data_IF_312179945256
#
_entry.id   IF_312179945256
#
_cell.length_a   1.000
_cell.length_b   1.000
_cell.length_c   1.000
_cell.angle_alpha   90.00
_cell.angle_beta   90.00
_cell.angle_gamma   90.00
#
_symmetry.space_group_name_H-M   'P 1'
#
loop_
_entity.id
_entity.type
_entity.pdbx_description
1 polymer ?
#
# COMPACT_ATOMS: atom_id res chain seq x y z
N UNK A 1 32.22 0.44 22.33
CA UNK A 1 31.61 -1.00 21.21
C UNK A 1 31.83 -1.73 20.69
N UNK A 2 32.41 -2.55 20.13
CA UNK A 2 33.30 -3.28 19.37
C UNK A 2 32.46 -3.11 18.09
N UNK A 3 30.81 -3.04 17.87
CA UNK A 3 30.44 -2.59 16.61
C UNK A 3 31.07 -0.89 15.87
N UNK A 4 30.70 -0.27 16.76
CA UNK A 4 31.85 1.20 15.96
C UNK A 4 33.20 0.96 15.96
N UNK A 5 33.78 0.02 16.30
CA UNK A 5 35.32 -0.03 15.78
C UNK A 5 35.44 -1.07 13.98
N UNK A 6 34.12 -1.67 14.03
CA UNK A 6 33.83 -2.52 12.81
C UNK A 6 33.54 -1.77 11.56
N UNK A 7 32.98 -0.16 12.20
CA UNK A 7 32.16 0.95 11.07
C UNK A 7 30.52 0.78 10.96
N UNK A 8 29.89 0.22 11.99
CA UNK A 8 28.47 -0.12 11.89
C UNK A 8 27.96 1.22 12.66
N UNK A 9 28.47 2.12 12.99
CA UNK A 9 28.63 3.43 13.39
C UNK A 9 27.72 4.21 11.94
N UNK A 10 27.63 3.57 10.72
CA UNK A 10 27.03 4.17 9.67
C UNK A 10 25.56 3.90 9.80
N UNK A 11 25.45 2.58 10.65
CA UNK A 11 24.20 1.82 10.16
C UNK A 11 22.80 2.56 11.00
N UNK A 12 22.28 3.23 11.09
CA UNK A 12 21.32 4.65 11.63
C UNK A 12 20.11 3.46 12.24
N UNK A 13 20.19 2.25 12.32
CA UNK A 13 19.74 1.67 13.73
C UNK A 13 20.25 1.36 14.92
N UNK A 14 21.56 1.65 14.85
CA UNK A 14 22.64 1.29 16.17
C UNK A 14 23.14 3.03 16.17
N UNK A 15 22.97 3.88 15.78
CA UNK A 15 23.23 5.01 15.69
C UNK A 15 22.62 5.42 17.28
N UNK A 16 23.07 6.39 18.02
CA UNK A 16 22.28 7.05 19.07
C UNK A 16 21.46 7.99 19.03
N UNK A 17 20.32 8.60 19.73
CA UNK A 17 19.31 9.08 19.15
C UNK A 17 20.15 10.36 19.26
N UNK A 18 19.83 11.55 18.38
CA UNK A 18 20.32 12.40 17.73
C UNK A 18 20.36 13.37 16.70
N UNK A 19 20.49 14.28 15.93
CA UNK A 19 20.37 15.16 15.34
C UNK A 19 20.85 14.23 14.06
N UNK A 20 21.71 13.61 13.71
CA UNK A 20 22.55 12.71 12.48
C UNK A 20 21.44 11.60 12.36
N UNK A 21 20.75 10.72 13.65
CA UNK A 21 20.03 10.09 13.52
C UNK A 21 18.75 10.29 13.12
N UNK A 22 18.07 11.40 12.98
CA UNK A 22 16.87 12.02 12.91
C UNK A 22 17.19 12.78 11.65
N UNK A 23 18.20 12.61 10.92
CA UNK A 23 18.30 13.24 9.82
C UNK A 23 17.94 12.23 8.41
N UNK A 24 19.46 10.73 8.54
CA UNK A 24 19.49 9.89 8.38
C UNK A 24 17.79 8.51 8.27
N UNK A 25 17.64 8.97 9.48
CA UNK A 25 15.87 8.42 9.62
C UNK A 25 14.75 9.13 8.82
N UNK A 26 14.53 10.46 8.46
CA UNK A 26 14.09 10.96 7.85
C UNK A 26 14.19 11.15 6.56
N UNK A 27 15.27 11.26 5.99
CA UNK A 27 16.16 10.74 3.90
C UNK A 27 15.65 9.05 4.00
N UNK A 28 15.52 8.21 4.41
CA UNK A 28 15.20 6.75 4.96
C UNK A 28 13.59 6.45 4.93
N UNK A 29 12.78 7.35 5.60
CA UNK A 29 11.64 7.11 5.22
C UNK A 29 10.41 8.28 4.39
N UNK A 30 11.16 8.66 3.70
CA UNK A 30 10.74 9.75 2.53
C UNK A 30 10.35 8.95 0.94
N UNK A 31 11.48 7.45 1.49
CA UNK A 31 11.84 6.55 0.14
C UNK A 31 10.81 5.19 0.74
N UNK A 32 10.72 4.95 1.59
CA UNK A 32 10.03 3.69 2.38
C UNK A 32 8.79 3.42 3.00
N UNK A 33 8.16 4.89 2.42
CA UNK A 33 6.86 4.68 2.79
C UNK A 33 5.65 4.30 1.89
N UNK A 34 4.39 4.31 2.24
CA UNK A 34 3.38 2.99 1.53
C UNK A 34 3.65 3.62 0.46
N UNK A 35 3.34 4.87 0.19
CA UNK A 35 2.86 5.52 -1.51
C UNK A 35 4.18 5.21 -2.26
N UNK A 36 5.46 5.84 -1.66
CA UNK A 36 6.86 5.53 -2.14
C UNK A 36 7.23 3.97 -2.87
N UNK A 37 6.96 3.18 -2.39
CA UNK A 37 7.52 1.44 -1.95
C UNK A 37 6.63 1.29 -3.31
N UNK A 38 5.55 1.46 -3.47
CA UNK A 38 4.77 0.98 -4.69
C UNK A 38 5.46 1.44 -5.70
N UNK A 39 6.24 2.17 -5.93
CA UNK A 39 6.90 2.64 -7.40
C UNK A 39 7.57 1.10 -7.54
N UNK A 40 8.18 0.48 -6.62
CA UNK A 40 9.15 -0.77 -6.64
C UNK A 40 8.51 -2.13 -6.88
N UNK A 41 6.87 -2.19 -6.85
CA UNK A 41 6.48 -3.50 -6.65
C UNK A 41 6.60 -4.24 -7.48
N UNK A 42 7.01 -4.18 -8.87
CA UNK A 42 7.07 -4.92 -10.02
C UNK A 42 8.24 -5.31 -10.05
N UNK A 43 9.11 -5.24 -9.29
CA UNK A 43 10.06 -6.08 -8.96
C UNK A 43 10.02 -7.00 -7.61
N UNK A 44 9.68 -6.78 -6.65
CA UNK A 44 8.89 -7.31 -5.68
C UNK A 44 8.32 -8.71 -6.28
N UNK A 45 7.20 -8.36 -7.26
CA UNK A 45 6.55 -9.78 -7.61
C UNK A 45 7.17 -10.09 -8.99
N UNK A 46 8.36 -9.85 -9.75
CA UNK A 46 9.23 -10.52 -10.08
C UNK A 46 10.23 -11.37 -9.27
N UNK A 47 10.48 -10.85 -7.76
CA UNK A 47 11.47 -11.69 -6.78
C UNK A 47 10.49 -12.79 -6.61
N UNK A 48 9.48 -12.62 -6.15
CA UNK A 48 8.40 -13.68 -5.53
C UNK A 48 8.15 -14.92 -6.39
N UNK A 49 7.56 -14.67 -7.60
CA UNK A 49 7.75 -15.24 -8.52
C UNK A 49 9.01 -16.47 -9.01
N UNK A 50 10.29 -15.46 -9.15
CA UNK A 50 11.22 -16.57 -9.23
C UNK A 50 11.73 -17.05 -7.94
N UNK A 51 11.94 -17.17 -6.61
CA UNK A 51 11.82 -17.19 -5.56
C UNK A 51 11.09 -18.54 -5.68
N UNK A 52 9.49 -18.85 -5.87
CA UNK A 52 8.84 -19.72 -5.78
C UNK A 52 8.88 -21.35 -6.91
N UNK A 53 9.24 -20.72 -8.07
CA UNK A 53 10.03 -21.15 -8.98
C UNK A 53 11.26 -22.12 -8.37
N UNK A 54 11.80 -21.36 -8.17
CA UNK A 54 13.27 -22.35 -7.27
C UNK A 54 13.20 -23.23 -6.40
N UNK A 55 12.11 -22.68 -5.27
CA UNK A 55 11.37 -23.60 -4.01
C UNK A 55 11.12 -24.99 -4.81
N UNK A 56 10.33 -25.49 -5.93
CA UNK A 56 9.82 -26.12 -6.49
C UNK A 56 10.75 -27.12 -6.85
N UNK A 57 11.66 -26.55 -7.67
CA UNK A 57 12.60 -27.17 -8.35
C UNK A 57 13.78 -27.76 -7.14
N UNK A 58 14.46 -27.00 -6.64
CA UNK A 58 15.18 -27.45 -5.23
C UNK A 58 14.60 -27.01 -3.81
N UNK A 59 13.63 -27.93 -3.37
CA UNK A 59 13.30 -27.72 -2.20
C UNK A 59 14.52 -27.83 -0.69
N UNK A 60 15.19 -28.59 -1.49
CA UNK A 60 16.17 -28.67 0.25
C UNK A 60 17.08 -27.55 0.26
N UNK A 61 17.00 -26.44 -0.41
CA UNK A 61 17.96 -25.35 -0.67
C UNK A 61 16.99 -23.96 0.23
N UNK A 62 16.17 -24.33 0.89
CA UNK A 62 14.98 -23.17 0.77
C UNK A 62 15.69 -21.84 1.70
N UNK A 63 16.33 -21.73 2.60
CA UNK A 63 17.44 -20.99 3.24
C UNK A 63 17.94 -20.33 2.08
N UNK A 64 18.65 -21.23 0.85
CA UNK A 64 19.99 -20.24 0.20
C UNK A 64 18.93 -19.50 -0.88
N UNK A 65 17.33 -19.89 -0.90
CA UNK A 65 16.83 -19.33 -1.87
C UNK A 65 15.40 -18.05 -1.01
N UNK A 66 15.27 -18.18 0.14
CA UNK A 66 14.83 -16.84 0.51
C UNK A 66 15.94 -15.71 0.66
N UNK A 67 17.10 -16.43 1.19
CA UNK A 67 18.40 -14.84 1.16
C UNK A 67 18.60 -14.72 -0.38
N UNK A 68 18.50 -15.17 -1.57
CA UNK A 68 18.59 -14.61 -2.88
C UNK A 68 17.68 -13.77 -3.01
N UNK A 69 16.54 -14.19 -2.62
CA UNK A 69 15.12 -13.18 -3.31
C UNK A 69 15.22 -11.71 -2.92
N UNK A 70 15.41 -12.30 -0.85
CA UNK A 70 15.98 -10.94 -0.17
C UNK A 70 16.33 -10.02 -0.49
N UNK A 71 17.67 -10.53 -0.09
CA UNK A 71 18.88 -9.96 -0.92
C UNK A 71 18.79 -9.06 -2.51
N UNK A 72 18.44 -10.16 -3.78
CA UNK A 72 18.29 -9.53 -5.19
C UNK A 72 16.92 -8.24 -4.92
N UNK A 73 16.08 -8.37 -4.01
CA UNK A 73 14.95 -7.31 -3.80
C UNK A 73 15.40 -6.30 -3.32
N UNK A 74 16.13 -6.17 -2.44
CA UNK A 74 16.60 -5.27 -1.65
C UNK A 74 17.61 -4.87 -2.15
N UNK A 75 18.64 -4.97 -3.23
CA UNK A 75 19.63 -4.52 -3.90
C UNK A 75 19.22 -3.79 -5.13
N UNK A 76 18.07 -4.30 -5.59
CA UNK A 76 17.12 -3.79 -6.47
C UNK A 76 16.58 -2.86 -6.41
N UNK A 77 15.93 -2.82 -5.22
CA UNK A 77 15.19 -1.16 -5.02
C UNK A 77 16.19 -0.47 -4.45
N UNK A 78 16.91 -0.56 -3.69
CA UNK A 78 18.02 0.56 -3.38
C UNK A 78 19.07 0.51 -4.33
N UNK A 79 19.33 0.14 -4.83
CA UNK A 79 20.51 0.58 -5.81
C UNK A 79 20.05 0.41 -6.99
N UNK A 80 19.25 -0.65 -7.55
CA UNK A 80 18.96 -0.51 -9.26
C UNK A 80 19.59 -1.92 -9.53
N UNK A 81 20.62 -2.38 -9.08
CA UNK A 81 21.41 -3.64 -8.75
C UNK A 81 20.47 -4.93 -8.98
N UNK A 82 20.66 -6.17 -10.65
CA UNK A 82 20.10 -7.12 -10.83
C UNK A 82 20.67 -8.25 -10.09
N UNK A 83 20.84 -9.02 -8.85
CA UNK A 83 21.87 -9.79 -8.37
C UNK A 83 21.91 -11.32 -9.19
N UNK A 84 22.87 -11.91 -9.12
CA UNK A 84 22.69 -13.15 -9.91
C UNK A 84 23.11 -14.00 -9.18
N UNK A 85 22.21 -15.22 -9.20
CA UNK A 85 21.95 -16.67 -8.67
C UNK A 85 23.08 -17.01 -7.96
N UNK A 86 23.54 -17.26 -8.60
CA UNK A 86 24.96 -17.83 -7.89
C UNK A 86 26.33 -17.18 -7.81
N UNK A 87 27.19 -16.92 -6.90
CA UNK A 87 28.30 -15.82 -6.83
C UNK A 87 28.45 -14.44 -7.40
N UNK A 88 27.46 -13.91 -6.55
CA UNK A 88 27.03 -12.67 -6.66
C UNK A 88 28.15 -11.80 -5.71
N UNK A 89 29.05 -11.00 -6.41
CA UNK A 89 29.58 -9.97 -5.50
C UNK A 89 29.28 -9.30 -4.20
N UNK A 90 27.74 -8.65 -4.86
CA UNK A 90 27.18 -7.77 -3.69
C UNK A 90 26.74 -8.39 -2.93
N UNK A 91 26.27 -9.48 -2.97
CA UNK A 91 25.84 -10.61 -2.05
C UNK A 91 26.51 -11.49 -1.01
N UNK A 92 27.73 -11.57 -1.92
CA UNK A 92 28.48 -12.10 -0.54
C UNK A 92 29.12 -11.13 0.14
N UNK A 93 29.37 -9.95 -0.12
CA UNK A 93 30.34 -8.33 0.31
C UNK A 93 29.17 -8.46 1.79
N UNK A 94 27.42 -8.64 1.56
CA UNK A 94 26.67 -8.54 2.33
C UNK A 94 26.69 -9.65 3.46
N UNK A 95 26.44 -10.55 2.83
CA UNK A 95 26.67 -11.65 3.92
C UNK A 95 27.69 -11.75 4.91
N UNK A 96 28.93 -11.33 4.27
CA UNK A 96 30.09 -11.48 5.31
C UNK A 96 29.79 -10.01 6.11
N UNK A 97 29.50 -8.94 5.53
CA UNK A 97 29.05 -7.88 6.72
C UNK A 97 28.40 -7.98 7.46
N UNK A 98 27.14 -8.96 7.54
CA UNK A 98 25.95 -8.91 7.94
C UNK A 98 26.55 -10.11 9.01
N UNK A 99 27.49 -10.80 8.30
CA UNK A 99 27.52 -12.08 9.81
C UNK A 99 28.60 -11.50 10.37
N UNK A 100 29.09 -10.10 10.58
CA UNK A 100 30.23 -9.52 11.71
C UNK A 100 29.19 -8.89 12.56
N UNK A 101 28.24 -8.13 11.68
CA UNK A 101 27.04 -7.20 12.14
C UNK A 101 26.58 -8.15 13.76
N UNK A 102 25.93 -9.63 13.05
CA UNK A 102 25.24 -10.82 14.26
C UNK A 102 26.79 -11.05 15.49
N UNK A 103 28.12 -11.04 14.97
CA UNK A 103 29.01 -11.40 16.12
C UNK A 103 29.26 -10.16 17.32
N UNK A 104 29.65 -9.48 16.40
CA UNK A 104 29.73 -7.69 17.34
C UNK A 104 28.87 -7.75 18.12
N UNK A 105 27.07 -7.73 17.39
CA UNK A 105 25.95 -7.43 17.94
C UNK A 105 25.11 -8.34 19.29
N UNK A 106 25.97 -9.86 19.66
CA UNK A 106 25.55 -9.98 20.58
C UNK A 106 26.04 -9.71 21.64
N UNK A 107 25.52 -9.37 22.99
CA UNK A 107 25.93 -8.51 24.01
C UNK A 107 27.06 -9.55 25.14
N UNK A 108 28.20 -9.09 25.29
CA UNK A 108 28.84 -10.31 25.76
C UNK A 108 29.94 -11.03 24.69
N UNK A 109 29.84 -10.87 23.46
CA UNK A 109 30.56 -11.52 22.24
C UNK A 109 32.50 -11.01 22.62
N UNK A 110 32.35 -9.58 23.06
CA UNK A 110 33.73 -9.17 23.20
C UNK A 110 33.73 -8.16 24.78
N UNK A 111 34.57 -8.83 25.55
CA UNK A 111 34.73 -7.88 26.87
C UNK A 111 35.00 -6.44 26.59
N UNK A 112 35.20 -5.66 25.86
CA UNK A 112 35.20 -4.36 25.34
C UNK A 112 33.92 -3.92 25.43
N UNK A 113 32.50 -4.88 25.03
CA UNK A 113 31.30 -3.95 25.50
C UNK A 113 31.21 -4.15 26.87
N UNK A 114 31.49 -4.78 27.85
CA UNK A 114 31.72 -4.58 29.10
C UNK A 114 32.24 -3.53 29.93
N UNK A 115 34.15 -3.60 29.23
CA UNK A 115 34.80 -2.62 29.98
C UNK A 115 35.24 -1.78 28.58
N UNK A 116 35.00 -0.63 28.58
CA UNK A 116 35.25 0.70 27.35
C UNK A 116 36.97 0.58 27.30
N UNK A 117 37.49 0.17 28.69
CA UNK A 117 38.81 0.67 28.66
C UNK A 117 39.67 -0.02 27.79
N UNK A 118 39.33 -1.30 27.72
CA UNK A 118 40.23 -2.75 27.20
C UNK A 118 40.08 -2.36 25.43
N UNK A 119 39.36 -1.49 24.53
CA UNK A 119 39.86 -0.42 23.62
C UNK A 119 41.03 -0.07 23.16
N UNK A 120 41.66 0.57 24.53
CA UNK A 120 43.28 0.95 24.53
C UNK A 120 44.36 -0.44 24.48
N UNK A 121 43.94 -1.50 24.56
CA UNK A 121 44.70 -3.04 24.67
C UNK A 121 45.60 -2.51 23.03
N UNK A 122 46.78 -3.23 23.17
CA UNK A 122 47.66 -3.16 22.00
C UNK A 122 47.32 -4.42 21.23
N UNK A 123 47.28 -4.67 19.65
CA UNK A 123 46.41 -5.20 19.20
C UNK A 123 47.38 -6.93 19.05
N UNK A 124 48.06 -6.83 20.16
CA UNK A 124 49.48 -8.03 20.42
C UNK A 124 48.78 -8.74 21.12
N UNK A 125 47.99 -7.89 22.50
CA UNK A 125 47.68 -8.70 23.73
C UNK A 125 46.64 -9.89 23.93
N UNK A 126 46.64 -10.78 24.96
CA UNK A 126 46.06 -11.79 25.05
C UNK A 126 44.47 -10.83 25.28
N UNK A 127 43.16 -11.35 24.56
CA UNK A 127 41.67 -10.58 24.78
C UNK A 127 41.88 -9.60 23.73
N UNK A 128 42.71 -8.96 23.02
CA UNK A 128 42.72 -8.03 22.18
C UNK A 128 42.17 -8.42 20.55
N UNK A 129 41.90 -9.80 20.15
CA UNK A 129 41.25 -10.08 19.36
C UNK A 129 40.10 -9.38 18.74
N UNK A 130 39.52 -9.06 19.10
CA UNK A 130 38.17 -7.80 18.99
C UNK A 130 38.51 -6.66 18.03
N UNK A 131 40.17 -6.19 18.09
CA UNK A 131 41.22 -5.50 16.81
C UNK A 131 41.07 -5.76 15.78
N UNK A 132 41.46 -7.49 15.96
CA UNK A 132 41.88 -8.16 14.40
C UNK A 132 40.73 -8.49 14.00
N UNK A 133 39.62 -8.64 14.70
CA UNK A 133 38.67 -9.29 14.12
C UNK A 133 37.64 -7.77 13.66
N UNK A 134 38.04 -6.87 14.58
CA UNK A 134 37.15 -5.43 13.98
C UNK A 134 38.20 -4.45 12.20
N UNK A 135 39.57 -4.70 12.58
CA UNK A 135 39.90 -4.57 11.50
C UNK A 135 39.87 -5.16 10.04
N UNK A 136 39.67 -6.33 10.17
CA UNK A 136 38.90 -7.40 9.53
C UNK A 136 37.77 -7.18 8.74
N UNK A 137 36.32 -7.09 9.32
CA UNK A 137 35.22 -6.71 9.12
C UNK A 137 34.97 -5.28 8.72
N UNK A 138 35.63 -4.26 9.13
CA UNK A 138 35.36 -2.80 8.87
C UNK A 138 35.52 -2.68 7.57
N UNK A 139 36.66 -3.34 6.69
CA UNK A 139 36.57 -3.44 5.14
C UNK A 139 35.37 -3.65 4.34
N UNK A 140 34.74 -4.86 5.01
CA UNK A 140 33.91 -5.43 4.51
C UNK A 140 32.71 -4.54 4.60
N UNK A 141 31.99 -3.67 5.90
CA UNK A 141 31.21 -3.06 6.09
C UNK A 141 31.67 -2.10 5.17
N UNK A 142 33.05 -1.02 4.90
CA UNK A 142 32.97 -0.45 3.87
C UNK A 142 32.80 -0.29 2.43
N UNK A 143 33.00 -1.78 2.22
CA UNK A 143 32.34 -2.20 0.88
C UNK A 143 31.21 -2.20 0.92
N UNK A 144 30.77 -2.99 1.59
CA UNK A 144 29.19 -2.84 1.84
C UNK A 144 28.31 -1.43 1.53
N UNK A 145 28.74 -0.79 2.42
CA UNK A 145 27.66 0.53 2.00
C UNK A 145 28.87 1.58 0.79
N UNK A 146 29.90 1.43 0.30
CA UNK A 146 30.57 2.26 -0.99
C UNK A 146 30.58 1.78 -1.69
N UNK A 147 30.41 0.54 -2.03
CA UNK A 147 30.79 -0.13 -3.74
C UNK A 147 28.96 -0.22 -4.39
N UNK A 148 27.99 -0.62 -3.64
CA UNK A 148 26.93 -0.36 -4.55
C UNK A 148 26.42 0.88 -4.50
N UNK A 149 27.08 1.98 -3.97
CA UNK A 149 26.63 3.79 -3.90
C UNK A 149 27.54 4.40 -4.91
N UNK A 150 28.72 3.83 -4.91
CA UNK A 150 29.35 4.60 -6.07
C UNK A 150 29.42 3.74 -7.75
N UNK A 151 28.59 2.59 -7.67
CA UNK A 151 28.03 1.97 -9.00
C UNK A 151 26.92 3.23 -9.43
N UNK A 152 26.17 3.43 -8.04
CA UNK A 152 24.82 4.47 -8.52
C UNK A 152 24.98 5.68 -9.02
N UNK A 153 26.22 5.95 -8.72
CA UNK A 153 26.90 7.32 -8.79
C UNK A 153 27.36 7.25 -10.31
N UNK A 154 28.01 6.52 -10.44
CA UNK A 154 28.47 6.20 -11.98
C UNK A 154 27.60 6.55 -13.18
N UNK A 155 26.27 4.88 -12.61
CA UNK A 155 25.54 5.33 -13.60
C UNK A 155 24.74 6.78 -14.28
N UNK A 156 24.66 7.62 -12.64
CA UNK A 156 24.09 8.69 -12.63
C UNK A 156 24.74 9.60 -13.51
N UNK A 157 26.03 9.55 -13.48
CA UNK A 157 27.11 10.55 -14.26
C UNK A 157 27.30 10.43 -15.46
N UNK A 158 26.59 8.53 -16.22
CA UNK A 158 27.17 8.07 -17.60
C UNK A 158 25.41 8.65 -18.45
N UNK A 159 24.56 9.02 -17.47
CA UNK A 159 23.40 9.34 -17.94
C UNK A 159 22.24 8.32 -17.69
N UNK A 160 22.76 7.18 -17.32
CA UNK A 160 21.60 6.16 -17.34
C UNK A 160 20.47 6.14 -16.29
N UNK A 161 19.72 6.28 -16.71
CA UNK A 161 18.18 6.57 -15.42
C UNK A 161 17.77 4.86 -14.97
N UNK A 162 18.37 5.04 -13.82
CA UNK A 162 18.12 3.35 -13.04
C UNK A 162 16.92 3.72 -11.95
N UNK A 163 15.85 3.32 -12.50
CA UNK A 163 14.82 3.72 -10.73
C UNK A 163 15.25 2.93 -9.86
N UNK A 164 15.89 3.19 -8.77
CA UNK A 164 15.99 2.83 -7.37
C UNK A 164 16.13 4.14 -6.66
N UNK A 165 15.91 3.66 -5.15
CA UNK A 165 15.82 4.48 -3.81
C UNK A 165 17.56 5.52 -4.20
N UNK A 166 18.62 4.81 -4.14
CA UNK A 166 19.30 5.70 -4.07
C UNK A 166 19.74 6.77 -5.04
N UNK A 167 19.47 6.19 -6.35
CA UNK A 167 19.33 7.29 -7.78
C UNK A 167 17.87 8.71 -7.33
N UNK A 168 16.93 8.17 -7.23
CA UNK A 168 16.22 9.17 -6.71
C UNK A 168 16.65 10.26 -5.54
N UNK A 169 16.92 9.65 -4.08
CA UNK A 169 17.39 10.17 -3.33
C UNK A 169 18.49 11.42 -3.57
N UNK A 170 19.83 10.42 -4.65
CA UNK A 170 21.09 11.46 -5.14
C UNK A 170 20.26 12.41 -6.14
N UNK A 171 19.45 12.29 -6.79
CA UNK A 171 18.84 13.84 -7.80
C UNK A 171 18.01 14.70 -6.99
N UNK A 172 17.62 14.41 -5.41
CA UNK A 172 17.29 15.78 -4.71
C UNK A 172 18.36 16.44 -3.89
N UNK A 173 19.60 15.48 -3.99
CA UNK A 173 20.88 16.95 -2.85
C UNK A 173 20.77 18.49 -4.15
N UNK A 174 21.06 19.28 -2.93
CA UNK A 174 21.14 20.79 -3.11
C UNK A 174 22.57 21.04 -3.77
N UNK A 175 22.72 22.25 -4.39
CA UNK A 175 23.89 22.63 -4.63
C UNK A 175 24.43 23.22 -3.72
N UNK A 176 24.52 23.23 -2.41
CA UNK A 176 24.98 23.74 -1.14
C UNK A 176 26.06 23.64 -0.82
N UNK A 177 27.07 24.25 0.07
CA UNK A 177 28.39 23.75 0.69
C UNK A 177 28.39 22.17 1.29
N UNK A 178 27.05 21.39 1.60
CA UNK A 178 26.97 20.50 2.57
C UNK A 178 26.82 19.13 1.53
N UNK A 179 27.02 19.21 0.39
CA UNK A 179 26.64 18.02 -0.66
C UNK A 179 27.30 16.65 0.05
N UNK A 180 28.34 17.10 0.20
CA UNK A 180 29.45 15.66 0.77
C UNK A 180 28.57 15.01 2.13
N UNK A 181 28.28 15.72 3.00
CA UNK A 181 27.21 15.26 4.16
C UNK A 181 26.32 14.93 4.15
N UNK A 182 25.10 15.18 2.81
CA UNK A 182 23.90 14.85 1.88
C UNK A 182 24.64 13.39 1.81
N UNK A 183 25.49 13.30 0.61
CA UNK A 183 25.49 12.12 0.35
C UNK A 183 25.73 10.70 0.90
N UNK A 184 26.53 11.54 2.47
CA UNK A 184 27.14 10.95 3.17
C UNK A 184 25.75 10.03 3.65
N UNK A 185 24.67 10.99 4.55
CA UNK A 185 23.70 10.31 4.84
C UNK A 185 22.54 9.66 4.07
N UNK A 186 22.94 10.24 2.55
CA UNK A 186 21.94 9.07 1.89
C UNK A 186 22.46 7.69 1.39
N UNK A 187 23.79 7.41 1.82
CA UNK A 187 25.04 6.52 1.44
C UNK A 187 24.33 5.23 2.80
N UNK A 188 24.46 6.43 3.91
CA UNK A 188 23.95 5.59 5.23
C UNK A 188 22.66 4.67 5.07
N UNK A 189 22.16 5.48 5.09
CA UNK A 189 20.24 5.29 5.26
C UNK A 189 19.86 4.28 4.14
N UNK A 190 20.49 4.18 3.01
CA UNK A 190 19.96 3.06 1.73
C UNK A 190 20.76 1.91 1.72
N UNK A 191 22.36 1.88 2.61
CA UNK A 191 22.88 1.00 3.37
C UNK A 191 21.98 0.50 4.42
N UNK A 192 21.41 1.11 5.22
CA UNK A 192 20.59 0.41 6.32
C UNK A 192 19.30 -0.60 5.77
N UNK A 193 18.97 0.20 4.97
CA UNK A 193 18.12 -0.46 4.25
C UNK A 193 18.21 -1.93 4.13
N UNK A 194 19.55 -2.15 3.05
CA UNK A 194 19.49 -3.68 3.01
C UNK A 194 20.07 -4.30 3.99
N UNK A 195 20.60 -4.20 5.43
CA UNK A 195 20.49 -4.96 6.22
C UNK A 195 19.39 -5.24 7.16
N UNK A 196 18.60 -4.46 7.08
CA UNK A 196 16.72 -4.64 7.26
C UNK A 196 16.14 -5.50 6.61
N UNK A 197 16.49 -5.09 5.24
CA UNK A 197 15.24 -5.71 3.97
C UNK A 197 15.62 -7.12 4.01
N UNK A 198 16.96 -7.52 3.87
CA UNK A 198 18.24 -9.16 3.82
C UNK A 198 17.24 -9.66 4.93
N UNK A 199 18.12 -9.80 5.99
CA UNK A 199 18.19 -11.01 7.16
C UNK A 199 16.52 -10.95 7.54
N UNK A 200 15.65 -10.27 7.82
CA UNK A 200 14.80 -10.09 9.17
C UNK A 200 13.60 -10.90 7.81
N UNK A 201 13.61 -10.59 6.57
CA UNK A 201 12.97 -11.23 5.84
C UNK A 201 12.59 -12.46 5.97
N UNK A 202 14.33 -13.03 5.44
CA UNK A 202 14.57 -14.18 5.40
C UNK A 202 14.16 -14.83 6.81
N UNK A 203 13.95 -14.41 8.13
CA UNK A 203 14.07 -14.68 8.70
C UNK A 203 12.52 -15.26 9.29
N UNK A 204 11.79 -14.22 8.94
CA UNK A 204 10.12 -14.10 8.93
C UNK A 204 9.41 -15.22 7.93
N UNK A 205 9.82 -15.34 6.33
CA UNK A 205 9.61 -16.01 5.76
C UNK A 205 9.98 -17.81 5.91
N UNK A 206 10.69 -17.84 6.61
CA UNK A 206 11.90 -19.32 7.36
C UNK A 206 10.40 -20.19 8.45
N UNK A 207 10.13 -18.92 9.01
CA UNK A 207 9.41 -19.00 10.25
C UNK A 207 7.98 -19.45 9.69
N UNK A 208 7.23 -18.37 8.70
CA UNK A 208 6.36 -18.85 7.99
C UNK A 208 6.16 -20.34 7.29
N UNK A 209 7.11 -20.70 6.61
CA UNK A 209 6.99 -21.87 5.84
C UNK A 209 6.88 -22.96 7.02
N UNK A 210 7.79 -22.99 7.99
CA UNK A 210 7.84 -24.13 9.38
C UNK A 210 6.41 -23.98 9.62
N UNK A 211 5.66 -22.59 10.23
CA UNK A 211 4.44 -22.30 10.53
C UNK A 211 3.29 -23.67 9.64
N UNK A 212 3.68 -22.83 8.45
CA UNK A 212 2.41 -23.32 7.76
C UNK A 212 2.70 -25.30 7.19
N UNK A 213 3.90 -25.32 7.44
CA UNK A 213 3.68 -26.68 7.39
C UNK A 213 3.63 -27.87 8.50
N UNK A 214 3.75 -27.24 9.89
CA UNK A 214 2.92 -27.64 11.30
C UNK A 214 1.78 -27.31 11.52
N UNK A 215 1.15 -26.32 10.43
CA UNK A 215 -0.42 -25.91 11.09
C UNK A 215 -0.94 -26.39 9.11
N UNK A 216 -1.30 -27.23 8.88
CA UNK A 216 -1.87 -27.68 7.61
C UNK A 216 -3.06 -27.00 7.01
N UNK A 217 -3.84 -26.66 8.61
CA UNK A 217 -5.44 -26.60 8.69
C UNK A 217 -5.21 -24.87 8.44
N UNK A 218 -4.67 -24.01 9.22
CA UNK A 218 -4.20 -22.82 9.23
C UNK A 218 -3.58 -22.58 7.72
N UNK A 219 -2.78 -23.18 7.16
CA UNK A 219 -2.42 -23.01 5.95
C UNK A 219 -3.89 -23.50 4.75
N UNK A 220 -4.71 -23.65 4.84
CA UNK A 220 -5.82 -23.82 3.96
C UNK A 220 -6.90 -22.22 4.68
N UNK A 221 -7.22 -22.33 5.44
CA UNK A 221 -7.80 -21.05 5.31
C UNK A 221 -7.45 -19.79 5.20
N UNK A 222 -6.27 -19.86 4.87
CA UNK A 222 -5.37 -18.53 4.50
C UNK A 222 -5.30 -18.48 2.92
N UNK A 223 -5.15 -20.31 2.50
CA UNK A 223 -5.16 -20.22 1.18
C UNK A 223 -6.98 -19.71 0.89
N UNK A 224 -8.01 -20.16 1.04
CA UNK A 224 -9.44 -20.09 0.68
C UNK A 224 -9.86 -18.42 0.63
N UNK A 225 -9.05 -17.39 1.96
CA UNK A 225 -9.32 -16.31 2.03
C UNK A 225 -8.29 -15.34 0.71
N UNK A 226 -7.44 -15.66 0.37
CA UNK A 226 -6.73 -14.98 -0.44
C UNK A 226 -7.42 -15.50 -1.80
N UNK A 227 -7.90 -16.76 -2.28
CA UNK A 227 -8.73 -17.01 -3.50
C UNK A 227 -10.09 -16.19 -3.65
N UNK A 228 -10.60 -15.96 -2.07
CA UNK A 228 -11.79 -14.97 -2.10
C UNK A 228 -11.57 -13.65 -2.51
N UNK A 229 -10.66 -13.34 -2.05
CA UNK A 229 -10.67 -11.74 -2.32
C UNK A 229 -9.69 -11.49 -3.22
N UNK A 230 -8.85 -12.24 -4.21
CA UNK A 230 -8.10 -11.80 -5.72
C UNK A 230 -9.11 -12.25 -6.43
N UNK A 231 -9.80 -13.26 -6.77
CA UNK A 231 -10.51 -13.83 -7.32
C UNK A 231 -9.39 -14.83 -8.24
N UNK A 232 -10.39 -15.52 -9.37
CA UNK A 232 -9.71 -16.22 -10.53
C UNK A 232 -9.02 -15.72 -10.92
N UNK A 233 -9.47 -14.09 -11.55
CA UNK A 233 -8.86 -13.68 -13.10
C UNK A 233 -7.77 -12.78 -12.69
N UNK A 234 -7.56 -12.63 -14.13
CA UNK A 234 -6.30 -11.90 -14.07
C UNK A 234 -6.32 -10.93 -15.42
N UNK A 235 -6.20 -9.51 -14.87
CA UNK A 235 -6.82 -8.72 -15.89
C UNK A 235 -5.70 -7.76 -16.90
N UNK A 236 -5.30 -8.03 -17.66
CA UNK A 236 -4.17 -7.18 -18.52
C UNK A 236 -4.23 -5.81 -18.24
N UNK A 237 -2.91 -5.04 -18.46
CA UNK A 237 -3.04 -3.83 -18.60
C UNK A 237 -3.47 -3.15 -20.12
N UNK A 238 -4.25 -2.22 -19.94
CA UNK A 238 -5.12 -1.32 -20.50
C UNK A 238 -6.49 -2.09 -21.10
N UNK A 239 -6.62 -3.05 -20.34
CA UNK A 239 -8.10 -3.78 -20.06
C UNK A 239 -8.86 -2.16 -19.68
N UNK A 240 -10.19 -2.32 -20.20
CA UNK A 240 -11.27 -1.20 -19.90
C UNK A 240 -11.79 -2.39 -19.00
N UNK A 241 -12.14 -1.53 -17.54
CA UNK A 241 -13.19 -2.06 -16.37
C UNK A 241 -14.85 -1.73 -16.48
N UNK A 242 -15.53 -2.00 -16.73
CA UNK A 242 -16.85 -1.41 -16.54
C UNK A 242 -17.63 -1.84 -15.04
N UNK A 243 -17.69 -1.02 -14.79
CA UNK A 243 -18.57 -1.54 -13.26
C UNK A 243 -19.77 -1.84 -13.64
N UNK A 244 -20.77 -2.84 -13.45
CA UNK A 244 -21.81 -2.90 -14.01
C UNK A 244 -22.80 -2.47 -12.08
N UNK A 245 -23.30 -1.43 -12.49
CA UNK A 245 -24.22 -0.50 -11.27
C UNK A 245 -25.54 -0.95 -11.34
N UNK A 246 -25.92 -1.39 -12.45
CA UNK A 246 -27.27 -2.38 -12.87
C UNK A 246 -27.14 -3.48 -11.40
N UNK A 247 -26.57 -4.61 -11.91
CA UNK A 247 -26.23 -5.88 -11.65
C UNK A 247 -25.90 -5.95 -10.30
N UNK A 248 -25.13 -4.67 -9.66
CA UNK A 248 -24.79 -4.72 -8.27
C UNK A 248 -26.37 -4.24 -7.27
N UNK A 249 -27.04 -3.40 -7.88
CA UNK A 249 -28.11 -2.55 -7.35
C UNK A 249 -29.46 -3.33 -7.42
N UNK A 250 -29.31 -4.93 -8.28
CA UNK A 250 -30.48 -5.68 -8.51
C UNK A 250 -29.69 -7.42 -8.29
N UNK A 251 -29.08 -7.25 -7.47
CA UNK A 251 -28.59 -8.73 -6.88
C UNK A 251 -29.56 -9.29 -5.93
N UNK A 252 -29.94 -10.18 -5.95
CA UNK A 252 -31.24 -10.51 -5.29
C UNK A 252 -31.10 -11.07 -3.65
N UNK A 253 -29.72 -11.00 -3.41
CA UNK A 253 -29.18 -12.01 -2.21
C UNK A 253 -28.86 -10.72 -1.18
N UNK A 254 -28.45 -9.79 -2.00
CA UNK A 254 -28.39 -7.89 -1.08
C UNK A 254 -29.75 -7.34 -0.98
N UNK A 255 -30.78 -7.45 -2.35
CA UNK A 255 -32.06 -6.71 -2.25
C UNK A 255 -32.68 -7.63 -2.93
N UNK A 256 -33.76 -8.25 -2.06
CA UNK A 256 -34.53 -9.35 -2.45
C UNK A 256 -36.19 -8.35 -3.30
N UNK A 257 -36.23 -9.46 -4.29
CA UNK A 257 -37.19 -8.51 -5.01
C UNK A 257 -36.73 -7.43 -5.90
N UNK A 258 -35.35 -7.27 -6.43
CA UNK A 258 -34.81 -5.71 -6.65
C UNK A 258 -35.97 -5.59 -7.81
N UNK A 259 -36.21 -6.00 -8.61
CA UNK A 259 -37.45 -5.20 -9.40
C UNK A 259 -39.18 -4.60 -9.20
N UNK A 260 -38.58 -4.46 -8.06
CA UNK A 260 -40.06 -4.13 -7.22
C UNK A 260 -40.04 -2.57 -6.36
N UNK A 261 -40.38 -1.66 -6.33
CA UNK A 261 -40.42 -0.29 -5.85
C UNK A 261 -40.73 -0.73 -4.58
N UNK A 262 -39.82 -1.23 -3.39
CA UNK A 262 -40.27 -1.23 -1.87
C UNK A 262 -39.75 -0.50 -1.19
N UNK A 263 -39.45 0.72 -0.68
CA UNK A 263 -39.22 1.74 -0.17
C UNK A 263 -38.46 0.61 1.28
N UNK A 264 -39.62 0.23 1.96
CA UNK A 264 -39.34 -0.52 3.13
C UNK A 264 -38.34 -1.29 3.19
N UNK A 265 -37.61 -1.65 2.56
CA UNK A 265 -36.21 -2.42 2.28
C UNK A 265 -35.36 -1.40 3.25
N UNK A 266 -34.82 -0.23 3.06
CA UNK A 266 -33.89 0.45 4.20
C UNK A 266 -34.90 0.91 5.74
N UNK A 267 -36.09 0.21 5.98
CA UNK A 267 -36.98 0.37 7.24
C UNK A 267 -36.60 -0.46 8.15
N UNK A 268 -36.56 -0.38 9.32
CA UNK A 268 -36.33 -1.74 10.34
C UNK A 268 -38.08 -1.88 10.44
N UNK A 269 -38.77 -3.02 11.09
CA UNK A 269 -40.15 -3.58 11.41
C UNK A 269 -40.55 -2.75 12.16
N UNK A 270 -40.20 -1.42 13.14
CA UNK A 270 -40.57 -0.33 13.89
C UNK A 270 -40.69 0.84 12.51
N UNK A 271 -40.57 1.09 11.84
CA UNK A 271 -40.27 2.33 10.63
C UNK A 271 -38.94 3.02 10.82
N UNK A 272 -38.10 2.81 11.70
CA UNK A 272 -37.11 3.26 11.50
C UNK A 272 -35.57 3.18 10.36
N UNK A 273 -35.01 4.35 10.57
CA UNK A 273 -34.11 3.37 9.37
C UNK A 273 -33.03 2.54 9.81
N UNK A 274 -33.03 1.74 8.89
CA UNK A 274 -32.32 0.88 9.19
C UNK A 274 -30.48 0.50 8.51
N UNK A 275 -29.92 0.47 9.67
CA UNK A 275 -28.32 0.91 9.64
C UNK A 275 -27.71 -0.60 8.57
N UNK A 276 -28.33 -1.89 8.62
CA UNK A 276 -27.88 -2.52 8.65
C UNK A 276 -28.46 -3.58 7.10
N UNK A 277 -29.39 -2.46 6.44
CA UNK A 277 -29.63 -2.34 5.22
C UNK A 277 -29.11 -1.95 4.12
N UNK A 278 -28.94 -2.69 3.12
CA UNK A 278 -27.67 -2.65 2.28
C UNK A 278 -27.53 -0.58 1.42
N UNK A 279 -26.59 0.12 1.41
CA UNK A 279 -26.01 0.85 1.03
C UNK A 279 -26.58 1.05 -0.75
N UNK A 280 -27.45 1.92 -0.85
CA UNK A 280 -27.44 1.87 -2.29
C UNK A 280 -26.59 2.97 -2.95
N UNK A 281 -25.85 3.87 -2.27
CA UNK A 281 -25.33 4.88 -2.71
C UNK A 281 -23.53 4.15 -2.76
N UNK A 282 -23.02 2.78 -2.69
CA UNK A 282 -21.63 2.35 -3.31
C UNK A 282 -21.70 2.08 -4.51
N UNK A 283 -23.03 1.55 -5.33
CA UNK A 283 -23.34 1.48 -6.70
C UNK A 283 -23.76 3.06 -7.09
N UNK A 284 -24.92 3.53 -6.76
CA UNK A 284 -25.28 4.68 -7.48
C UNK A 284 -24.57 6.06 -7.87
N UNK A 285 -23.39 6.10 -6.91
CA UNK A 285 -22.40 7.17 -7.53
C UNK A 285 -21.20 6.72 -8.09
N UNK A 286 -21.05 5.70 -7.61
CA UNK A 286 -19.62 5.15 -8.72
C UNK A 286 -18.70 4.74 -7.56
N UNK A 287 -17.31 3.96 -8.53
CA UNK A 287 -16.70 3.51 -7.15
C UNK A 287 -15.20 3.96 -7.18
N UNK A 288 -14.40 3.60 -6.01
CA UNK A 288 -13.31 4.25 -5.60
C UNK A 288 -12.72 5.46 -5.92
N UNK A 289 -11.53 5.70 -6.90
CA UNK A 289 -11.55 7.50 -6.86
C UNK A 289 -11.76 8.00 -7.94
N UNK A 290 -12.97 7.29 -8.59
CA UNK A 290 -13.78 7.88 -9.71
C UNK A 290 -14.60 8.11 -9.04
N UNK A 291 -15.27 8.03 -7.98
CA UNK A 291 -16.44 8.26 -7.58
C UNK A 291 -17.08 9.31 -8.07
N UNK A 292 -18.55 9.86 -7.87
CA UNK A 292 -19.11 11.14 -7.93
C UNK A 292 -18.62 12.06 -7.58
N UNK A 293 -18.10 13.21 -7.82
CA UNK A 293 -17.27 14.27 -7.17
C UNK A 293 -18.24 15.02 -6.50
N UNK A 294 -20.12 15.25 -7.13
CA UNK A 294 -20.81 16.15 -6.86
C UNK A 294 -22.39 15.41 -6.16
N UNK A 295 -21.54 14.03 -5.35
CA UNK A 295 -22.59 13.03 -4.66
C UNK A 295 -23.83 13.91 -3.13
N UNK A 296 -22.60 14.63 -2.37
CA UNK A 296 -23.13 15.27 -1.27
C UNK A 296 -24.16 16.50 -1.66
N UNK A 297 -23.96 16.72 -2.33
CA UNK A 297 -24.61 18.40 -3.37
C UNK A 297 -25.86 17.41 -3.89
N UNK A 298 -26.05 16.42 -4.28
CA UNK A 298 -27.11 15.63 -5.42
C UNK A 298 -27.87 14.95 -4.50
N UNK A 299 -27.66 14.17 -3.02
CA UNK A 299 -28.22 14.07 -2.06
C UNK A 299 -29.00 14.86 -1.28
N UNK A 300 -28.50 15.92 -0.80
CA UNK A 300 -29.03 17.22 -0.01
C UNK A 300 -30.08 17.79 -1.34
N UNK A 301 -29.87 18.48 -2.50
CA UNK A 301 -30.82 18.87 -3.33
C UNK A 301 -32.12 17.37 -3.71
N UNK A 302 -31.76 16.69 -3.94
CA UNK A 302 -33.03 15.27 -4.00
C UNK A 302 -33.61 15.61 -2.59
N UNK A 303 -33.02 15.33 -1.30
CA UNK A 303 -34.03 15.14 -0.38
C UNK A 303 -34.52 16.79 0.38
N UNK A 304 -34.18 17.55 -0.18
CA UNK A 304 -35.05 18.66 0.08
C UNK A 304 -36.03 19.12 -1.05
N UNK A 305 -35.89 18.55 -2.19
CA UNK A 305 -37.23 19.10 -3.24
C UNK A 305 -38.43 17.80 -3.29
N UNK A 306 -37.71 16.33 -3.23
CA UNK A 306 -38.46 15.59 -2.34
C UNK A 306 -39.64 15.64 -1.63
N UNK A 307 -38.58 16.30 -0.36
CA UNK A 307 -39.49 16.19 0.77
C UNK A 307 -40.38 17.60 0.88
N UNK A 308 -40.05 18.48 0.44
CA UNK A 308 -41.42 19.64 -0.14
C UNK A 308 -42.09 19.59 -0.58
N UNK A 309 -41.95 18.39 -2.08
CA UNK A 309 -43.04 17.91 -2.44
C UNK A 309 -44.46 16.85 -2.17
N UNK A 310 -43.16 16.04 -1.39
CA UNK A 310 -44.34 15.10 -0.26
C UNK A 310 -45.34 16.18 0.75
N UNK A 311 -44.49 17.06 1.26
CA UNK A 311 -45.44 17.91 2.60
C UNK A 311 -46.68 18.22 2.12
N UNK A 312 -46.46 18.80 0.47
CA UNK A 312 -47.26 19.67 0.05
C UNK A 312 -48.45 19.99 -1.09
N UNK A 313 -47.61 18.14 -1.80
CA UNK A 313 -48.54 18.15 -2.97
C UNK A 313 -49.26 17.10 -3.06
N UNK A 314 -50.04 16.55 -3.47
CA UNK A 314 -50.87 14.94 -3.78
C UNK A 314 -50.31 14.73 -5.55
N UNK A 315 -49.75 14.09 -5.79
CA UNK A 315 -49.45 13.61 -7.07
C UNK A 315 -50.08 12.67 -7.74
N UNK A 316 -50.99 12.40 -8.69
CA UNK A 316 -51.77 11.47 -9.03
C UNK A 316 -51.70 11.51 -10.72
N UNK A 317 -51.81 10.59 -10.93
CA UNK A 317 -52.47 10.08 -12.22
C UNK A 317 -53.70 11.37 -12.97
N UNK A 318 -53.37 11.87 -13.99
CA UNK A 318 -54.36 12.27 -14.37
C UNK A 318 -55.44 11.75 -15.29
N UNK A 319 -56.78 12.12 -15.40
CA UNK A 319 -57.93 11.42 -16.29
C UNK A 319 -58.01 12.06 -17.81
N UNK A 320 -58.83 11.69 -18.94
CA UNK A 320 -58.99 11.97 -19.94
C UNK A 320 -60.31 12.05 -19.84
N UNK A 321 -60.66 12.82 -21.20
CA UNK A 321 -62.21 13.78 -21.25
C UNK A 321 -63.09 12.88 -21.42
N UNK A 322 -62.82 11.85 -20.51
CA UNK A 322 -63.94 10.99 -20.16
C UNK A 322 -64.09 9.92 -19.02
N UNK A 323 -63.24 10.52 -18.84
CA UNK A 323 -63.42 10.29 -16.80
C UNK A 323 -62.19 9.14 -16.59
N UNK A 324 -61.69 8.85 -17.58
CA UNK A 324 -60.42 7.52 -17.84
C UNK A 324 -59.34 7.67 -17.28
N UNK A 325 -58.96 6.92 -16.21
CA UNK A 325 -56.95 7.13 -16.09
C UNK A 325 -56.23 7.06 -16.94
N UNK A 326 -55.39 8.03 -17.23
CA UNK A 326 -53.95 8.09 -17.88
C UNK A 326 -52.83 7.50 -17.57
N UNK A 327 -52.57 6.10 -18.07
CA UNK A 327 -51.44 5.25 -17.33
C UNK A 327 -49.98 5.90 -17.98
N UNK A 328 -48.95 6.26 -16.98
CA UNK A 328 -47.84 6.24 -17.81
C UNK A 328 -47.26 5.07 -18.05
N UNK A 329 -46.29 5.16 -19.57
CA UNK A 329 -46.17 3.84 -20.02
C UNK A 329 -44.68 3.12 -19.50
N UNK A 330 -44.04 3.93 -18.41
CA UNK A 330 -43.44 3.24 -17.55
C UNK A 330 -42.19 2.70 -18.20
N UNK A 331 -41.59 3.15 -19.30
CA UNK A 331 -40.87 3.03 -20.32
C UNK A 331 -39.39 4.36 -20.51
N UNK A 332 -38.20 3.90 -20.11
CA UNK A 332 -37.30 4.89 -20.24
C UNK A 332 -36.24 4.73 -21.32
N UNK A 333 -35.79 6.35 -21.54
CA UNK A 333 -34.54 6.21 -22.36
C UNK A 333 -33.59 5.47 -22.17
N UNK A 334 -32.83 5.04 -23.21
CA UNK A 334 -31.22 4.33 -22.79
C UNK A 334 -30.21 4.83 -23.41
N UNK A 335 -29.38 5.12 -23.24
CA UNK A 335 -27.94 5.67 -23.37
C UNK A 335 -27.11 6.43 -22.25
N UNK A 336 -26.09 7.18 -21.85
CA UNK A 336 -25.27 7.61 -21.20
C UNK A 336 -26.34 8.30 -19.81
N UNK A 337 -27.53 8.43 -20.03
CA UNK A 337 -28.18 8.96 -18.88
C UNK A 337 -29.84 8.56 -19.66
N UNK A 338 -30.18 7.78 -17.89
CA UNK A 338 -31.73 6.98 -18.65
C UNK A 338 -32.27 7.80 -17.67
N UNK A 339 -33.69 8.00 -18.59
CA UNK A 339 -34.51 9.00 -18.14
C UNK A 339 -35.95 8.35 -18.50
N UNK A 340 -37.09 8.71 -17.34
CA UNK A 340 -38.39 7.95 -18.08
C UNK A 340 -38.72 8.99 -19.16
N UNK A 341 -39.61 8.20 -20.14
CA UNK A 341 -40.09 8.64 -21.40
C UNK A 341 -41.33 10.37 -20.89
N UNK A 342 -41.34 11.06 -21.68
CA UNK A 342 -42.52 11.88 -21.33
C UNK A 342 -43.53 11.60 -20.90
N UNK A 343 -44.43 11.65 -19.41
CA UNK A 343 -45.75 11.24 -19.30
C UNK A 343 -46.39 12.41 -18.66
N UNK A 344 -47.67 11.94 -18.74
CA UNK A 344 -49.02 13.10 -18.12
C UNK A 344 -48.79 12.94 -16.75
N UNK A 345 -49.23 13.97 -15.70
CA UNK A 345 -49.14 13.97 -14.07
C UNK A 345 -50.43 15.39 -14.04
N UNK A 346 -50.77 14.42 -12.83
CA UNK A 346 -51.63 15.53 -12.24
C UNK A 346 -51.09 16.27 -10.78
N UNK A 347 -51.11 17.46 -10.34
CA UNK A 347 -50.28 17.96 -8.93
C UNK A 347 -51.16 18.48 -8.18
N UNK A 348 -52.03 18.44 -6.73
CA UNK A 348 -53.05 19.37 -6.64
C UNK A 348 -52.42 19.78 -4.73
N UNK A 349 -52.15 20.77 -4.20
CA UNK A 349 -52.00 21.05 -3.16
C UNK A 349 -53.00 20.02 -2.07
N UNK A 350 -52.40 19.11 -1.05
CA UNK A 350 -52.54 18.38 -0.07
C UNK A 350 -53.63 18.95 1.17
N UNK A 351 -53.48 20.40 1.10
CA UNK A 351 -54.33 21.04 1.69
C UNK A 351 -54.33 22.97 1.52
N UNK A 352 -55.34 23.57 1.93
CA UNK A 352 -55.36 25.44 1.28
C UNK A 352 -53.80 25.72 2.60
N UNK A 353 -53.70 25.47 3.60
CA UNK A 353 -52.33 25.97 4.01
C UNK A 353 -51.05 25.40 3.69
N UNK A 354 -50.70 24.37 2.81
CA UNK A 354 -50.16 23.75 1.86
C UNK A 354 -49.72 24.73 0.99
N UNK A 355 -51.00 24.74 0.08
CA UNK A 355 -51.06 25.67 -0.98
C UNK A 355 -50.75 27.17 -0.39
N UNK A 356 -51.13 27.75 0.55
CA UNK A 356 -50.61 29.59 1.08
C UNK A 356 -49.21 29.36 1.12
N UNK A 357 -48.48 28.34 1.63
CA UNK A 357 -46.99 27.96 1.72
C UNK A 357 -46.09 27.91 0.46
N UNK A 358 -46.76 27.36 -0.32
CA UNK A 358 -46.14 27.30 -1.62
C UNK A 358 -45.83 28.67 -2.12
N UNK A 359 -47.05 29.52 -2.05
CA UNK A 359 -47.33 30.94 -2.58
C UNK A 359 -46.59 31.73 -2.00
N UNK A 360 -46.69 31.54 -0.48
CA UNK A 360 -46.00 32.55 0.72
C UNK A 360 -44.16 32.20 0.14
N UNK A 361 -43.63 30.94 0.05
CA UNK A 361 -42.29 31.32 -0.36
C UNK A 361 -42.19 31.53 -1.76
N UNK A 362 -42.88 31.75 -2.90
CA UNK A 362 -42.68 32.72 -4.35
C UNK A 362 -42.56 33.94 -4.04
N UNK A 363 -42.46 34.49 -2.87
CA UNK A 363 -42.65 36.38 -2.69
C UNK A 363 -41.07 36.30 -2.13
N UNK A 364 -40.30 35.79 -1.65
CA UNK A 364 -39.17 35.78 -0.66
C UNK A 364 -37.79 35.79 -2.04
N UNK A 365 -37.81 36.67 -2.81
CA UNK A 365 -36.71 37.08 -3.49
C UNK A 365 -36.39 38.58 -3.27
#
# INVERSE_FOLDING_TARGET
MAHGLVGWNKNFALMPYGDSWREHRKVFHRQFQPNAICNYHAYMYKQARNMLGRLIAEPGALMRHLRFMAGATILRVSYGINAQPEHDHYLEIMEEAVHSLVEVGNTGAYMVDLIPALRYLPSWMPGARFKQDAARWSKQVDKMFDEPFEVVKQDLAEGNSTNCVCASLLSEIDDSADEKRQETVIKHAVGTAYIGGADTTVSSLATFVLAMMQYPHVQRIAQEEIERVTGRYNIPAGSIVMGNAWAVLHDEDRYPNPESFEPARFLTAGGDLDKDAPDSLEAGFGFGRRICAGMDFAQDSMWINIAYMLATLDIEKPMDETGNVIEPSGEYTTGLLEQPLPFKVSFKPRSKAAEALMYEAAFYD
#
